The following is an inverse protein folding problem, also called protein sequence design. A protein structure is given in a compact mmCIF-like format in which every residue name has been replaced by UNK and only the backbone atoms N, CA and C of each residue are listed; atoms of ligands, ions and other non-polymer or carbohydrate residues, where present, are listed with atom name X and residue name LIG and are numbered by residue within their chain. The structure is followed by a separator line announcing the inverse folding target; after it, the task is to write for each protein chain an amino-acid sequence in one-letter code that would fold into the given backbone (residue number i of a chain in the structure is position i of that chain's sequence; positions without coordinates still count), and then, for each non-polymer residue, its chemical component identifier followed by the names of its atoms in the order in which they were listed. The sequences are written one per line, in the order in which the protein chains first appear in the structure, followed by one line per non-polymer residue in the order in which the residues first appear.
data_IF_957792342705
#
_entry.id   IF_957792342705
#
_cell.length_a   1.000
_cell.length_b   1.000
_cell.length_c   1.000
_cell.angle_alpha   90.00
_cell.angle_beta   90.00
_cell.angle_gamma   90.00
#
_symmetry.space_group_name_H-M   'P 1'
#
loop_
_entity.id
_entity.type
_entity.pdbx_description
1 polymer ?
#
# COMPACT_ATOMS: atom_id res chain seq x y z
N UNK A 1 -29.64 28.40 -27.96
CA UNK A 1 -29.18 27.07 -28.04
C UNK A 1 -27.83 26.56 -27.04
N UNK A 2 -27.60 25.13 -26.70
CA UNK A 2 -27.24 24.31 -25.66
C UNK A 2 -26.04 24.00 -26.26
N UNK A 3 -25.03 23.24 -25.85
CA UNK A 3 -23.77 22.58 -25.94
C UNK A 3 -23.77 21.86 -25.14
N UNK A 4 -24.36 20.45 -25.15
CA UNK A 4 -24.43 19.53 -24.17
C UNK A 4 -22.26 18.58 -24.13
N UNK A 5 -21.79 18.63 -23.50
CA UNK A 5 -20.67 17.83 -23.51
C UNK A 5 -20.42 16.52 -22.33
N UNK A 6 -20.43 15.53 -23.08
CA UNK A 6 -20.18 14.08 -22.72
C UNK A 6 -19.11 13.80 -22.21
N UNK A 7 -18.44 12.58 -21.40
CA UNK A 7 -17.12 12.11 -21.03
C UNK A 7 -17.03 11.21 -22.43
N UNK A 8 -15.73 11.37 -23.49
CA UNK A 8 -15.64 10.60 -23.93
C UNK A 8 -14.98 8.99 -23.52
N UNK A 9 -15.15 8.69 -22.83
CA UNK A 9 -15.32 7.61 -22.37
C UNK A 9 -16.50 6.61 -21.87
N UNK A 10 -17.13 7.47 -21.67
CA UNK A 10 -18.67 7.03 -21.20
C UNK A 10 -19.80 8.03 -21.92
N UNK A 11 -19.68 8.26 -23.16
CA UNK A 11 -20.20 8.72 -23.91
C UNK A 11 -21.65 8.49 -23.74
N UNK A 12 -22.43 7.25 -23.19
CA UNK A 12 -23.99 7.36 -23.14
C UNK A 12 -24.33 7.91 -21.91
N UNK A 13 -23.57 8.40 -21.19
CA UNK A 13 -23.97 9.15 -20.23
C UNK A 13 -24.07 10.39 -19.95
N UNK A 14 -25.25 10.59 -19.86
CA UNK A 14 -25.69 12.44 -19.92
C UNK A 14 -26.24 12.99 -18.68
N UNK A 15 -25.44 14.14 -18.89
CA UNK A 15 -26.35 14.53 -17.41
C UNK A 15 -28.12 15.44 -17.32
N UNK A 16 -28.70 14.90 -16.29
CA UNK A 16 -30.48 14.69 -16.10
C UNK A 16 -30.53 16.28 -17.13
N UNK A 17 -30.12 16.90 -16.51
CA UNK A 17 -30.22 18.52 -17.64
C UNK A 17 -30.64 18.52 -18.38
N UNK A 18 -29.74 17.20 -19.80
CA UNK A 18 -29.33 17.50 -21.25
C UNK A 18 -30.79 16.32 -21.33
N UNK A 19 -31.33 15.54 -21.00
CA UNK A 19 -32.25 14.42 -20.91
C UNK A 19 -33.55 15.27 -22.16
N UNK A 20 -34.16 16.59 -21.48
CA UNK A 20 -35.50 16.90 -22.27
C UNK A 20 -34.94 17.70 -23.88
N UNK A 21 -33.57 17.90 -23.39
CA UNK A 21 -33.13 18.29 -24.28
C UNK A 21 -32.94 17.70 -25.68
N UNK A 22 -32.28 16.46 -25.24
CA UNK A 22 -31.90 15.18 -26.32
C UNK A 22 -32.99 14.62 -26.72
N UNK A 23 -34.14 15.00 -26.86
CA UNK A 23 -35.64 14.76 -27.50
C UNK A 23 -35.65 15.47 -28.69
N UNK A 24 -35.01 16.65 -28.56
CA UNK A 24 -35.40 17.57 -29.50
C UNK A 24 -34.01 17.13 -30.68
N UNK A 25 -34.25 18.39 -31.62
CA UNK A 25 -33.13 18.76 -32.70
C UNK A 25 -32.09 18.46 -32.61
N UNK A 26 -30.85 17.84 -32.48
CA UNK A 26 -29.47 17.95 -31.65
C UNK A 26 -28.88 17.36 -33.38
N UNK A 27 -27.58 18.40 -32.99
CA UNK A 27 -26.56 18.08 -33.98
C UNK A 27 -25.47 17.22 -32.98
N UNK A 28 -24.39 16.44 -33.93
CA UNK A 28 -23.66 15.65 -32.63
C UNK A 28 -21.97 15.57 -33.66
N UNK A 29 -20.66 15.91 -33.06
CA UNK A 29 -19.60 15.97 -33.69
C UNK A 29 -19.20 14.71 -34.39
N UNK A 30 -18.24 14.50 -35.13
CA UNK A 30 -17.59 13.26 -35.82
C UNK A 30 -16.97 12.29 -34.42
N UNK A 31 -16.43 12.70 -33.39
CA UNK A 31 -16.10 12.00 -32.52
C UNK A 31 -17.02 11.15 -31.48
N UNK A 32 -18.26 11.74 -31.57
CA UNK A 32 -19.46 10.97 -30.70
C UNK A 32 -19.51 9.51 -31.34
N UNK A 33 -18.93 8.42 -30.63
CA UNK A 33 -19.24 7.10 -31.03
C UNK A 33 -20.80 6.74 -31.40
N UNK A 34 -20.91 5.95 -32.67
CA UNK A 34 -22.59 6.20 -33.74
C UNK A 34 -23.65 5.52 -32.90
N UNK A 35 -23.27 4.74 -31.17
CA UNK A 35 -24.37 4.68 -31.15
C UNK A 35 -25.20 5.50 -30.16
N UNK A 36 -24.18 6.44 -29.39
CA UNK A 36 -25.14 7.75 -28.70
C UNK A 36 -26.07 7.92 -29.69
N UNK A 37 -25.84 8.59 -31.33
CA UNK A 37 -26.52 9.35 -31.71
C UNK A 37 -27.50 8.79 -32.73
N UNK A 38 -27.88 7.56 -32.81
CA UNK A 38 -28.44 6.84 -33.06
C UNK A 38 -29.31 6.34 -32.55
N UNK A 39 -29.48 6.40 -30.92
CA UNK A 39 -30.20 6.62 -29.56
C UNK A 39 -31.29 7.39 -29.74
N UNK A 40 -30.71 8.61 -30.19
CA UNK A 40 -31.57 9.67 -30.55
C UNK A 40 -32.94 9.77 -31.57
N UNK A 41 -34.18 10.67 -31.12
CA UNK A 41 -35.12 10.55 -32.36
C UNK A 41 -34.22 11.26 -33.75
N UNK A 42 -34.14 12.35 -33.29
CA UNK A 42 -33.45 13.78 -34.44
C UNK A 42 -32.18 13.76 -34.12
N UNK A 43 -31.49 12.97 -34.13
CA UNK A 43 -30.08 13.55 -34.78
C UNK A 43 -29.48 13.13 -35.34
N UNK A 44 -28.02 14.03 -36.12
CA UNK A 44 -28.09 14.66 -37.11
C UNK A 44 -26.37 15.02 -37.21
N UNK A 45 -25.73 14.50 -37.80
CA UNK A 45 -24.33 14.72 -38.00
C UNK A 45 -23.97 16.49 -38.16
N UNK A 46 -22.80 16.80 -37.70
CA UNK A 46 -22.57 18.18 -37.66
C UNK A 46 -21.87 18.19 -39.11
N UNK A 47 -22.42 18.64 -40.06
CA UNK A 47 -21.12 18.61 -41.45
C UNK A 47 -20.32 19.80 -41.67
N UNK A 48 -18.81 19.90 -41.53
CA UNK A 48 -18.34 20.99 -41.70
C UNK A 48 -18.26 21.73 -42.92
N UNK A 49 -19.03 23.19 -43.13
CA UNK A 49 -19.65 23.67 -44.30
C UNK A 49 -20.48 23.39 -45.36
N UNK A 50 -21.73 22.47 -44.39
CA UNK A 50 -22.88 22.55 -44.82
C UNK A 50 -23.64 23.50 -44.67
N UNK A 51 -24.61 24.21 -45.74
CA UNK A 51 -25.58 25.04 -45.76
C UNK A 51 -27.04 24.93 -44.28
N UNK A 52 -26.59 23.66 -43.73
CA UNK A 52 -27.69 23.65 -42.79
C UNK A 52 -27.65 24.82 -41.51
N UNK A 53 -29.08 24.83 -40.67
CA UNK A 53 -29.36 25.81 -40.06
C UNK A 53 -28.74 24.99 -38.90
N UNK A 54 -27.95 25.44 -37.96
CA UNK A 54 -27.36 24.97 -36.41
C UNK A 54 -28.56 24.51 -35.90
N UNK A 55 -28.92 23.31 -35.13
CA UNK A 55 -29.70 22.71 -34.29
C UNK A 55 -29.71 23.27 -33.21
N UNK A 56 -30.95 23.15 -32.43
CA UNK A 56 -30.67 23.99 -31.26
C UNK A 56 -29.86 23.36 -30.07
N UNK A 57 -29.31 22.17 -30.22
CA UNK A 57 -28.34 21.68 -29.40
C UNK A 57 -27.48 21.28 -29.92
N UNK A 58 -26.38 21.11 -29.39
CA UNK A 58 -25.09 20.47 -29.75
C UNK A 58 -24.78 19.36 -29.15
N UNK A 59 -24.54 17.92 -29.67
CA UNK A 59 -23.88 17.26 -28.35
C UNK A 59 -22.60 16.85 -29.24
N UNK A 60 -21.59 16.71 -27.90
CA UNK A 60 -19.95 16.93 -28.50
C UNK A 60 -19.36 15.77 -27.09
N UNK A 61 -18.03 15.27 -27.10
CA UNK A 61 -17.32 14.87 -26.49
C UNK A 61 -16.02 15.72 -25.94
N UNK A 62 -15.99 16.18 -27.03
CA UNK A 62 -14.30 17.29 -27.57
C UNK A 62 -15.00 18.58 -27.21
N UNK A 63 -14.33 19.37 -25.92
CA UNK A 63 -14.83 20.21 -25.73
C UNK A 63 -13.72 21.45 -26.29
N UNK A 64 -12.47 20.54 -27.36
CA UNK A 64 -11.77 21.70 -28.06
C UNK A 64 -12.24 22.02 -29.43
N UNK A 65 -13.07 20.87 -29.70
CA UNK A 65 -13.67 21.33 -30.84
C UNK A 65 -14.62 22.37 -32.02
N UNK A 66 -14.12 23.00 -32.64
CA UNK A 66 -13.93 23.98 -33.54
C UNK A 66 -15.27 24.84 -32.99
N UNK A 67 -16.27 23.92 -33.48
CA UNK A 67 -17.81 24.15 -33.37
C UNK A 67 -18.23 24.52 -32.02
N UNK A 68 -18.03 23.69 -31.20
CA UNK A 68 -18.30 23.57 -29.44
C UNK A 68 -17.58 24.99 -29.02
N UNK A 69 -16.44 25.03 -29.39
CA UNK A 69 -15.59 26.75 -28.94
C UNK A 69 -16.19 27.82 -29.14
N UNK A 70 -16.67 27.74 -30.71
CA UNK A 70 -17.52 28.81 -31.23
C UNK A 70 -18.83 29.01 -30.55
N UNK A 71 -19.42 27.95 -30.49
CA UNK A 71 -20.79 28.16 -29.97
C UNK A 71 -20.97 28.60 -28.34
N UNK A 72 -19.48 27.78 -27.62
CA UNK A 72 -19.74 28.84 -26.14
C UNK A 72 -18.95 30.11 -25.82
N UNK A 73 -18.43 30.62 -27.14
CA UNK A 73 -17.65 32.14 -27.37
C UNK A 73 -18.93 32.80 -27.84
N UNK A 74 -20.01 32.16 -28.34
CA UNK A 74 -21.39 33.22 -28.74
C UNK A 74 -22.10 33.18 -27.47
N UNK A 75 -21.80 32.47 -26.26
CA UNK A 75 -22.48 32.53 -24.94
C UNK A 75 -23.81 31.52 -24.96
N UNK A 76 -23.32 30.52 -25.78
CA UNK A 76 -24.32 29.41 -25.80
C UNK A 76 -24.68 29.16 -24.03
N UNK A 77 -25.53 28.10 -23.89
CA UNK A 77 -25.39 27.21 -22.23
C UNK A 77 -24.68 26.06 -22.45
N UNK A 78 -23.98 25.97 -21.63
CA UNK A 78 -23.01 24.33 -21.48
C UNK A 78 -23.93 23.81 -20.58
N UNK A 79 -23.93 22.44 -20.93
CA UNK A 79 -24.12 21.50 -20.09
C UNK A 79 -23.26 20.49 -20.34
N UNK A 80 -22.17 20.09 -18.99
CA UNK A 80 -21.16 19.17 -19.41
C UNK A 80 -21.34 17.90 -18.01
N UNK A 81 -21.12 16.71 -18.37
CA UNK A 81 -20.60 15.84 -17.29
C UNK A 81 -19.76 16.54 -16.03
N UNK A 82 -19.71 16.81 -15.03
CA UNK A 82 -18.54 16.80 -14.14
C UNK A 82 -17.54 16.55 -14.35
N UNK A 83 -16.06 17.43 -14.05
CA UNK A 83 -14.78 17.21 -14.02
C UNK A 83 -14.50 15.70 -13.56
N UNK A 84 -13.73 14.79 -13.85
CA UNK A 84 -13.29 13.76 -13.14
C UNK A 84 -12.99 13.78 -12.11
N UNK A 85 -13.52 13.03 -11.35
CA UNK A 85 -12.79 13.07 -9.94
C UNK A 85 -11.65 12.14 -10.01
N UNK A 86 -10.95 12.23 -8.60
CA UNK A 86 -9.67 11.37 -8.27
C UNK A 86 -10.20 9.97 -8.08
N UNK A 87 -9.80 9.20 -8.62
CA UNK A 87 -10.01 7.73 -8.95
C UNK A 87 -10.97 7.20 -9.77
N UNK A 88 -11.19 7.85 -10.81
CA UNK A 88 -12.34 7.55 -11.63
C UNK A 88 -11.32 6.44 -12.64
N UNK A 89 -10.17 6.64 -12.98
CA UNK A 89 -9.74 5.33 -13.37
C UNK A 89 -9.16 4.27 -12.79
N UNK A 90 -9.46 4.13 -11.57
CA UNK A 90 -9.63 3.10 -10.99
C UNK A 90 -11.01 2.21 -11.56
N UNK A 91 -11.77 2.65 -11.93
CA UNK A 91 -12.91 2.53 -12.79
C UNK A 91 -13.03 1.62 -14.17
N UNK A 92 -11.95 1.94 -14.67
CA UNK A 92 -11.31 1.58 -16.39
C UNK A 92 -10.82 0.43 -16.25
N UNK A 93 -9.61 0.55 -14.83
CA UNK A 93 -8.95 -0.54 -14.71
C UNK A 93 -9.33 -1.76 -14.26
N UNK A 94 -10.54 -1.53 -13.27
CA UNK A 94 -11.47 -2.63 -12.66
C UNK A 94 -12.05 -3.42 -14.27
N UNK A 95 -12.71 -2.46 -14.92
CA UNK A 95 -13.04 -2.85 -16.37
C UNK A 95 -12.41 -3.92 -17.42
N UNK A 96 -10.77 -3.35 -17.14
CA UNK A 96 -9.97 -3.71 -17.98
C UNK A 96 -9.82 -4.69 -17.56
N UNK A 97 -9.15 -5.25 -16.47
CA UNK A 97 -9.34 -6.72 -15.50
C UNK A 97 -10.39 -7.91 -15.93
N UNK A 98 -11.97 -7.40 -16.00
CA UNK A 98 -12.72 -8.32 -15.92
C UNK A 98 -12.55 -8.80 -17.46
N UNK A 99 -12.58 -7.92 -18.80
CA UNK A 99 -12.08 -7.85 -20.06
C UNK A 99 -10.92 -9.38 -20.20
N UNK A 100 -9.71 -8.80 -19.35
CA UNK A 100 -8.49 -10.03 -19.31
C UNK A 100 -8.92 -11.14 -18.82
N UNK A 101 -9.53 -10.98 -17.97
CA UNK A 101 -9.86 -12.51 -17.14
C UNK A 101 -10.76 -13.64 -17.34
N UNK A 102 -11.73 -12.88 -18.36
CA UNK A 102 -13.31 -13.33 -19.17
C UNK A 102 -12.61 -13.89 -20.71
N UNK A 103 -11.31 -13.41 -21.39
CA UNK A 103 -10.79 -13.44 -22.77
C UNK A 103 -9.76 -13.18 -22.79
N UNK A 104 -8.66 -13.36 -21.89
CA UNK A 104 -6.91 -14.01 -22.19
C UNK A 104 -6.68 -14.86 -21.34
N UNK A 105 -6.13 -15.12 -22.85
CA UNK A 105 -5.43 -17.09 -22.56
C UNK A 105 -5.04 -16.98 -21.00
N UNK A 106 -3.90 -16.27 -21.17
CA UNK A 106 -3.40 -16.49 -19.72
C UNK A 106 -3.98 -16.49 -18.58
N UNK A 107 -4.46 -15.39 -18.83
CA UNK A 107 -5.22 -13.89 -17.24
C UNK A 107 -6.26 -15.40 -16.72
N UNK A 108 -7.05 -15.75 -17.80
CA UNK A 108 -8.19 -16.95 -17.53
C UNK A 108 -7.66 -18.27 -16.66
N UNK A 109 -6.31 -18.70 -17.16
CA UNK A 109 -5.59 -19.51 -16.49
C UNK A 109 -5.41 -19.35 -15.28
N UNK A 110 -4.91 -17.80 -14.25
CA UNK A 110 -4.38 -17.47 -13.19
C UNK A 110 -5.14 -17.97 -11.75
N UNK A 111 -4.54 -18.40 -10.67
CA UNK A 111 -5.10 -18.81 -9.44
C UNK A 111 -4.52 -17.42 -8.51
N UNK A 112 -5.09 -17.57 -7.63
CA UNK A 112 -4.03 -17.24 -6.17
C UNK A 112 -3.02 -17.86 -6.00
N UNK A 113 -2.51 -18.83 -6.08
CA UNK A 113 -1.24 -19.34 -6.26
C UNK A 113 -0.58 -18.72 -7.05
N UNK A 114 -0.67 -18.78 -7.88
CA UNK A 114 0.04 -18.62 -9.64
C UNK A 114 0.62 -17.37 -9.39
N UNK A 115 -0.30 -16.57 -8.76
CA UNK A 115 0.26 -15.03 -8.68
C UNK A 115 1.16 -14.67 -7.35
N UNK A 116 1.40 -15.39 -6.45
CA UNK A 116 2.02 -15.08 -5.33
C UNK A 116 3.39 -14.68 -6.33
N UNK A 117 4.04 -15.25 -6.55
CA UNK A 117 5.28 -14.92 -7.14
C UNK A 117 5.42 -13.57 -7.62
N UNK A 118 4.30 -13.44 -8.74
CA UNK A 118 4.46 -11.74 -9.35
C UNK A 118 4.55 -11.13 -8.26
N UNK A 119 2.99 -10.81 -7.35
CA UNK A 119 3.13 -9.82 -6.02
C UNK A 119 4.23 -9.46 -5.49
N UNK A 120 5.59 -10.84 -5.16
CA UNK A 120 6.53 -10.79 -4.34
C UNK A 120 7.23 -9.80 -5.77
N UNK A 121 7.38 -9.99 -6.63
CA UNK A 121 8.22 -9.44 -7.50
C UNK A 121 7.52 -7.75 -7.54
N UNK A 122 6.72 -7.27 -8.11
CA UNK A 122 6.22 -6.39 -7.85
C UNK A 122 6.69 -5.39 -6.63
N UNK A 123 6.45 -5.84 -4.99
CA UNK A 123 6.85 -5.64 -4.22
C UNK A 123 8.16 -5.29 -4.22
N UNK A 124 9.01 -5.90 -4.57
CA UNK A 124 10.26 -5.44 -4.16
C UNK A 124 10.88 -5.00 -5.66
N UNK A 125 10.37 -4.62 -7.00
CA UNK A 125 10.40 -3.83 -7.68
C UNK A 125 9.64 -2.09 -7.60
N UNK A 126 8.83 -2.26 -6.47
CA UNK A 126 8.23 -0.83 -5.82
C UNK A 126 9.26 -0.10 -5.07
N UNK A 127 9.55 -1.34 -4.18
CA UNK A 127 11.04 -1.08 -3.22
C UNK A 127 11.87 -0.17 -3.74
N UNK A 128 12.45 -0.98 -4.48
CA UNK A 128 13.55 -0.49 -5.92
C UNK A 128 13.40 1.25 -6.20
N UNK A 129 11.60 1.14 -6.58
CA UNK A 129 11.69 2.55 -7.27
C UNK A 129 11.38 3.60 -6.02
N UNK A 130 11.19 3.13 -5.17
CA UNK A 130 10.83 4.35 -3.71
C UNK A 130 12.13 4.26 -3.26
N UNK A 131 13.36 3.67 -3.50
CA UNK A 131 14.71 4.02 -3.00
C UNK A 131 15.25 4.67 -3.98
N UNK A 132 15.10 4.38 -5.64
CA UNK A 132 15.40 4.83 -6.79
C UNK A 132 15.01 6.65 -7.07
N UNK A 133 14.30 6.87 -6.40
CA UNK A 133 13.69 8.37 -6.53
C UNK A 133 12.57 9.03 -7.33
N UNK A 134 13.11 8.15 -8.67
CA UNK A 134 12.34 7.99 -10.00
C UNK A 134 11.12 7.82 -9.71
N UNK A 135 10.11 9.33 -9.97
CA UNK A 135 8.90 9.30 -9.93
C UNK A 135 7.44 8.38 -11.38
N UNK A 136 8.57 7.79 -12.13
CA UNK A 136 7.93 7.46 -13.11
C UNK A 136 8.14 6.28 -12.86
N UNK A 137 9.04 5.69 -12.35
CA UNK A 137 9.07 4.01 -11.99
C UNK A 137 8.28 4.07 -10.52
N UNK A 138 8.56 5.01 -9.41
CA UNK A 138 7.27 4.72 -8.60
C UNK A 138 6.03 4.53 -9.04
N UNK A 139 5.37 5.16 -9.72
CA UNK A 139 4.34 5.03 -10.76
C UNK A 139 3.52 3.83 -11.25
N UNK A 140 4.85 3.48 -11.98
CA UNK A 140 4.67 2.02 -12.93
C UNK A 140 4.67 1.13 -12.08
N UNK A 141 5.52 1.32 -10.75
CA UNK A 141 5.34 -0.23 -9.87
C UNK A 141 3.90 -0.17 -8.99
N UNK A 142 3.71 0.94 -8.61
CA UNK A 142 2.47 0.85 -8.05
C UNK A 142 1.35 0.79 -8.94
N UNK A 143 1.44 0.66 -10.23
CA UNK A 143 0.15 0.23 -10.94
C UNK A 143 0.13 -1.20 -10.89
N UNK A 144 1.10 -1.96 -11.07
CA UNK A 144 1.26 -3.48 -10.70
C UNK A 144 1.40 -3.96 -9.90
N UNK A 145 1.52 -3.34 -8.77
CA UNK A 145 0.67 -3.79 -7.51
C UNK A 145 -0.34 -3.80 -7.18
N UNK A 146 -1.50 -2.72 -7.87
CA UNK A 146 -2.59 -2.45 -8.35
C UNK A 146 -3.17 -3.25 -8.90
N UNK A 147 -2.43 -3.98 -9.97
CA UNK A 147 -2.70 -5.18 -10.94
C UNK A 147 -3.14 -6.17 -10.22
N UNK A 148 -2.03 -6.70 -9.39
CA UNK A 148 -1.76 -7.38 -8.36
C UNK A 148 -3.32 -8.04 -7.35
N UNK A 149 -3.90 -6.38 -6.94
CA UNK A 149 -4.85 -6.26 -6.43
C UNK A 149 -6.13 -6.60 -7.12
N UNK A 150 -6.07 -6.06 -8.10
CA UNK A 150 -7.43 -6.05 -9.53
C UNK A 150 -7.42 -7.64 -9.89
N UNK A 151 -6.42 -8.41 -10.08
CA UNK A 151 -6.86 -9.83 -9.92
C UNK A 151 -6.55 -10.51 -8.99
N UNK A 152 -6.44 -10.39 -8.22
CA UNK A 152 -6.64 -11.28 -7.59
C UNK A 152 -8.23 -10.97 -6.53
N UNK A 153 -8.87 -9.66 -6.79
CA UNK A 153 -10.08 -9.67 -6.32
C UNK A 153 -10.88 -10.36 -7.26
N UNK A 154 -10.44 -10.16 -8.95
CA UNK A 154 -11.29 -10.72 -9.44
C UNK A 154 -11.43 -12.15 -9.83
N UNK A 155 -10.47 -12.94 -9.07
CA UNK A 155 -10.12 -14.42 -9.26
C UNK A 155 -11.33 -14.80 -7.93
N UNK A 156 -11.13 -14.21 -6.48
CA UNK A 156 -12.03 -14.34 -5.37
C UNK A 156 -13.91 -14.01 -6.36
N UNK A 157 -13.60 -12.92 -6.98
CA UNK A 157 -15.51 -13.11 -7.22
C UNK A 157 -15.93 -14.35 -7.83
N UNK A 158 -14.89 -15.12 -8.37
CA UNK A 158 -15.77 -16.48 -9.28
C UNK A 158 -15.52 -17.76 -8.13
N UNK A 159 -14.97 -17.56 -6.67
CA UNK A 159 -15.50 -18.43 -5.71
C UNK A 159 -16.46 -18.64 -5.64
N UNK A 160 -17.14 -20.29 -5.58
CA UNK A 160 -18.34 -20.99 -5.47
C UNK A 160 -19.19 -20.50 -3.58
N UNK A 161 -17.86 -20.54 -3.03
CA UNK A 161 -18.04 -19.49 -1.39
C UNK A 161 -17.32 -18.58 -1.08
N UNK A 162 -17.70 -17.76 -0.45
CA UNK A 162 -17.22 -16.57 0.27
C UNK A 162 -16.80 -15.75 -0.55
N UNK A 163 -17.32 -15.77 -2.08
CA UNK A 163 -16.92 -14.50 -3.23
C UNK A 163 -16.86 -13.07 -2.35
N UNK A 164 -15.97 -12.47 -3.11
CA UNK A 164 -16.39 -10.78 -3.32
C UNK A 164 -15.50 -9.89 -4.41
N UNK A 165 -15.59 -8.76 -4.44
CA UNK A 165 -15.60 -8.04 -5.24
C UNK A 165 -14.81 -7.78 -4.86
N UNK A 166 -13.85 -6.61 -5.88
CA UNK A 166 -13.28 -5.36 -5.62
C UNK A 166 -13.42 -3.99 -4.86
N UNK A 167 -15.03 -3.83 -5.20
CA UNK A 167 -15.89 -2.59 -4.01
C UNK A 167 -15.71 -3.41 -2.55
N UNK A 168 -15.89 -4.46 -2.18
CA UNK A 168 -15.88 -5.31 -0.72
C UNK A 168 -14.88 -5.13 -0.51
N UNK A 169 -13.27 -5.72 -1.02
CA UNK A 169 -12.18 -4.90 -0.90
C UNK A 169 -11.72 -3.60 -0.28
N UNK A 170 -12.33 -2.33 -1.38
CA UNK A 170 -12.66 -0.96 -0.75
C UNK A 170 -12.83 -0.97 0.43
N UNK A 171 -14.20 -1.53 0.14
CA UNK A 171 -15.12 -1.27 1.54
C UNK A 171 -14.76 -1.77 2.74
N UNK A 172 -13.82 -2.61 2.73
CA UNK A 172 -12.68 -3.21 3.81
C UNK A 172 -12.02 -1.79 4.53
N UNK A 173 -11.12 -1.84 3.28
CA UNK A 173 -10.30 -0.50 3.52
C UNK A 173 -10.89 0.48 4.23
N UNK A 174 -11.79 1.04 3.22
CA UNK A 174 -12.48 2.20 3.97
C UNK A 174 -13.08 2.33 5.58
N UNK A 175 -14.04 0.84 5.77
CA UNK A 175 -13.92 0.41 7.26
C UNK A 175 -13.00 0.70 8.08
N UNK A 176 -11.66 -0.15 7.73
CA UNK A 176 -10.55 -0.01 8.43
C UNK A 176 -10.07 1.14 8.57
N UNK A 177 -10.19 2.22 7.90
CA UNK A 177 -9.25 3.80 7.97
C UNK A 177 -10.51 4.68 9.01
N UNK A 178 -12.03 4.13 8.33
CA UNK A 178 -12.82 4.82 9.70
C UNK A 178 -13.06 4.98 10.47
N UNK A 179 -12.46 3.36 10.96
CA UNK A 179 -12.18 2.81 12.36
C UNK A 179 -10.90 3.27 13.54
N UNK A 180 -10.04 3.27 12.45
CA UNK A 180 -8.67 3.53 12.93
C UNK A 180 -7.98 5.35 13.23
N UNK A 181 -9.11 5.97 12.47
CA UNK A 181 -8.32 7.52 12.87
C UNK A 181 -9.61 8.05 12.48
N UNK A 182 -10.84 7.92 13.52
CA UNK A 182 -12.03 8.46 13.19
C UNK A 182 -11.55 10.32 13.70
N UNK A 183 -10.91 10.65 14.82
CA UNK A 183 -10.89 11.97 14.79
C UNK A 183 -10.26 13.02 13.72
N UNK A 184 -9.36 12.50 13.15
CA UNK A 184 -8.77 12.66 11.31
C UNK A 184 -9.93 12.76 10.75
N UNK A 185 -10.58 11.97 10.16
CA UNK A 185 -11.61 11.51 9.29
C UNK A 185 -13.19 13.21 9.78
N UNK A 186 -13.07 12.87 10.84
CA UNK A 186 -13.89 14.58 11.91
C UNK A 186 -13.54 15.61 11.56
N UNK A 187 -12.00 15.77 10.81
CA UNK A 187 -11.48 17.13 10.90
C UNK A 187 -10.91 17.49 12.25
N UNK A 188 -11.03 16.55 13.01
CA UNK A 188 -9.92 17.18 14.57
C UNK A 188 -9.11 17.02 14.40
N UNK A 189 -8.49 18.24 15.21
CA UNK A 189 -6.95 19.07 15.40
C UNK A 189 -6.47 17.51 16.38
N UNK A 190 -5.42 16.21 15.89
CA UNK A 190 -5.04 15.74 17.05
C UNK A 190 -3.67 15.93 16.75
N UNK A 191 -2.57 15.55 17.99
CA UNK A 191 -0.98 15.19 17.98
C UNK A 191 -0.72 14.20 16.77
N UNK A 192 0.35 13.79 16.63
CA UNK A 192 0.90 12.55 16.57
C UNK A 192 1.03 11.31 17.20
N UNK A 193 1.34 12.16 18.53
CA UNK A 193 1.80 10.96 19.42
C UNK A 193 -0.50 10.58 19.61
N UNK A 194 -1.16 11.33 19.95
CA UNK A 194 -2.56 10.74 20.10
C UNK A 194 -3.20 9.96 18.97
N UNK A 195 -2.63 10.28 17.94
CA UNK A 195 -3.19 10.06 16.50
C UNK A 195 -2.82 8.31 16.60
N UNK A 196 -1.11 8.03 16.66
CA UNK A 196 -0.95 6.41 17.12
C UNK A 196 -1.14 5.90 18.11
N UNK A 197 -1.47 6.31 18.91
CA UNK A 197 -2.37 5.99 20.36
C UNK A 197 -3.56 5.39 19.66
N UNK A 198 -4.04 6.23 19.52
CA UNK A 198 -5.50 6.10 19.00
C UNK A 198 -5.15 4.84 17.80
N UNK A 199 -4.76 4.59 17.02
CA UNK A 199 -4.35 3.65 15.82
C UNK A 199 -4.07 2.49 16.47
N UNK A 200 -3.27 1.90 17.55
CA UNK A 200 -2.64 1.09 18.13
C UNK A 200 -4.20 0.37 18.90
N UNK A 201 -4.58 1.39 19.92
CA UNK A 201 -6.25 0.77 20.63
C UNK A 201 -6.92 0.54 19.37
N UNK A 202 -7.27 0.95 18.70
CA UNK A 202 -8.78 0.47 17.40
C UNK A 202 -8.40 -0.13 17.04
N UNK A 203 -6.74 -0.73 17.10
CA UNK A 203 -6.16 -2.06 16.41
C UNK A 203 -6.48 -3.37 17.14
N UNK A 204 -6.14 -3.10 18.39
CA UNK A 204 -6.02 -4.18 19.60
C UNK A 204 -7.28 -4.39 19.44
N UNK A 205 -8.66 -3.69 19.66
CA UNK A 205 -10.20 -3.62 19.59
C UNK A 205 -10.41 -5.05 18.45
N UNK A 206 -9.66 -4.55 16.92
CA UNK A 206 -10.15 -5.07 15.91
C UNK A 206 -9.44 -6.75 16.00
N UNK A 207 -8.86 -7.29 17.13
CA UNK A 207 -8.46 -8.60 17.33
C UNK A 207 -8.41 -9.37 18.46
N UNK A 208 -9.65 -8.95 18.84
CA UNK A 208 -9.87 -9.04 20.20
C UNK A 208 -10.32 -10.91 20.40
N UNK A 209 -10.22 -11.49 18.96
CA UNK A 209 -10.28 -13.20 18.59
C UNK A 209 -8.63 -13.86 19.41
N UNK A 210 -8.01 -13.57 19.08
CA UNK A 210 -6.28 -14.34 19.56
C UNK A 210 -6.30 -14.58 20.64
N UNK A 211 -5.79 -16.02 20.68
CA UNK A 211 -5.56 -16.51 21.59
C UNK A 211 -3.92 -16.80 22.15
N UNK A 212 -3.26 -15.96 21.32
CA UNK A 212 -1.99 -15.59 21.77
C UNK A 212 -1.22 -14.40 21.27
N UNK A 213 -0.23 -13.68 21.78
CA UNK A 213 0.20 -12.44 21.54
C UNK A 213 0.97 -12.44 20.06
N UNK A 214 1.27 -13.68 19.65
CA UNK A 214 1.88 -13.88 17.97
C UNK A 214 0.82 -14.66 17.08
N UNK A 215 -0.54 -14.26 17.77
CA UNK A 215 -1.54 -14.85 16.65
C UNK A 215 -1.33 -13.97 15.26
N UNK A 216 -1.66 -14.60 14.20
CA UNK A 216 -1.74 -13.48 12.91
C UNK A 216 -0.57 -12.79 12.92
N UNK A 217 0.51 -13.15 12.64
CA UNK A 217 1.36 -12.73 12.75
C UNK A 217 1.56 -13.41 10.93
N UNK A 218 1.85 -12.88 10.01
CA UNK A 218 2.20 -13.39 8.41
C UNK A 218 3.59 -14.42 8.66
N UNK A 219 3.58 -15.99 8.56
CA UNK A 219 4.83 -16.14 8.81
C UNK A 219 5.13 -16.41 7.18
N UNK A 220 5.16 -15.69 6.14
CA UNK A 220 5.47 -16.02 4.91
C UNK A 220 6.34 -14.68 4.75
N UNK A 221 6.52 -13.94 5.35
CA UNK A 221 7.02 -12.36 4.87
C UNK A 221 8.86 -13.02 5.03
N UNK A 222 9.74 -12.15 4.80
CA UNK A 222 10.95 -12.22 4.99
C UNK A 222 11.67 -12.33 6.59
N UNK A 223 12.65 -13.33 6.47
CA UNK A 223 12.66 -14.35 8.17
C UNK A 223 13.22 -12.78 8.69
N UNK A 224 14.02 -11.47 8.73
CA UNK A 224 14.08 -10.36 9.09
C UNK A 224 13.28 -9.37 9.51
N UNK A 225 12.41 -9.41 8.98
CA UNK A 225 10.67 -8.79 9.00
C UNK A 225 9.43 -9.46 9.74
N UNK A 226 9.67 -11.18 9.89
CA UNK A 226 9.16 -11.70 10.59
C UNK A 226 9.91 -11.50 11.61
N UNK A 227 11.37 -11.81 12.49
CA UNK A 227 11.75 -11.44 13.78
C UNK A 227 11.35 -10.22 14.13
N UNK A 228 11.43 -9.36 13.84
CA UNK A 228 11.09 -7.48 14.04
C UNK A 228 9.77 -7.47 14.82
N UNK A 229 8.72 -8.28 14.10
CA UNK A 229 7.78 -8.30 14.11
C UNK A 229 7.12 -8.88 15.60
N UNK A 230 7.65 -10.25 16.03
CA UNK A 230 7.66 -11.36 16.85
C UNK A 230 7.97 -10.85 18.05
N UNK A 231 9.37 -10.29 17.85
CA UNK A 231 10.30 -9.57 19.00
C UNK A 231 9.18 -8.47 19.67
N UNK A 232 8.85 -7.59 18.37
CA UNK A 232 7.64 -6.50 19.47
C UNK A 232 6.37 -6.77 20.00
N UNK A 233 5.67 -8.09 19.32
CA UNK A 233 4.75 -8.80 19.75
C UNK A 233 4.67 -9.30 21.27
N UNK A 234 5.74 -9.71 21.44
CA UNK A 234 6.55 -10.76 22.39
C UNK A 234 6.80 -9.65 23.83
N UNK A 235 7.60 -8.43 23.31
CA UNK A 235 7.58 -7.50 24.16
C UNK A 235 6.45 -6.58 24.39
N UNK A 236 5.63 -6.70 23.96
CA UNK A 236 4.60 -5.89 24.27
C UNK A 236 3.79 -6.69 25.32
N UNK A 237 3.32 -8.18 25.04
CA UNK A 237 2.96 -8.75 26.15
C UNK A 237 3.55 -9.12 27.17
N UNK A 238 5.07 -8.59 27.42
CA UNK A 238 5.34 -8.53 28.97
C UNK A 238 6.98 -9.33 29.32
N UNK A 239 7.23 -10.02 27.68
CA UNK A 239 8.18 -11.24 27.57
C UNK A 239 9.84 -10.66 27.95
N UNK A 240 10.29 -11.30 29.05
CA UNK A 240 11.61 -10.69 29.14
C UNK A 240 12.50 -10.81 28.36
N UNK A 241 13.23 -9.66 27.85
CA UNK A 241 14.40 -9.82 26.96
C UNK A 241 15.28 -10.88 26.77
N UNK A 242 15.46 -11.79 27.88
CA UNK A 242 16.77 -12.83 28.35
C UNK A 242 15.89 -13.80 28.04
N UNK A 243 14.47 -14.14 27.48
CA UNK A 243 13.83 -15.20 27.32
C UNK A 243 13.55 -15.29 26.22
N UNK A 244 14.46 -14.32 25.16
CA UNK A 244 14.17 -14.34 23.72
C UNK A 244 15.40 -14.86 23.09
N UNK A 245 15.58 -16.08 22.44
CA UNK A 245 16.89 -16.75 21.70
C UNK A 245 17.82 -15.97 21.02
N UNK A 246 18.71 -15.91 22.01
CA UNK A 246 19.68 -15.47 20.82
C UNK A 246 19.75 -16.00 18.96
N UNK A 247 19.24 -16.80 18.50
CA UNK A 247 19.07 -17.52 17.48
C UNK A 247 18.29 -16.69 16.49
N UNK A 248 17.47 -16.06 17.18
CA UNK A 248 16.78 -15.02 16.70
C UNK A 248 16.74 -13.19 16.76
N UNK A 249 17.59 -12.95 17.31
CA UNK A 249 18.23 -11.68 17.48
C UNK A 249 19.43 -11.34 17.16
N UNK A 250 20.60 -12.63 16.72
CA UNK A 250 21.73 -12.54 16.12
C UNK A 250 21.16 -13.58 14.66
N UNK A 251 22.07 -12.58 13.37
CA UNK A 251 21.92 -13.59 12.08
C UNK A 251 23.05 -13.61 11.60
N UNK A 252 23.82 -14.82 11.50
CA UNK A 252 25.08 -14.96 10.71
C UNK A 252 24.64 -15.50 9.09
N UNK A 253 25.56 -14.82 8.48
CA UNK A 253 25.48 -15.24 7.10
C UNK A 253 26.92 -15.92 6.84
N UNK A 254 26.40 -16.80 6.32
CA UNK A 254 27.93 -17.79 5.06
C UNK A 254 27.25 -18.29 4.38
N UNK A 255 28.62 -18.54 3.81
CA UNK A 255 28.19 -19.26 2.02
C UNK A 255 27.70 -20.42 2.14
N UNK A 256 27.77 -21.03 3.29
CA UNK A 256 27.48 -22.48 3.44
C UNK A 256 26.03 -22.62 4.47
N UNK A 257 25.24 -21.50 4.12
CA UNK A 257 24.53 -21.54 5.48
C UNK A 257 23.09 -20.99 4.69
N UNK A 258 22.48 -21.64 4.80
CA UNK A 258 20.64 -20.85 4.74
C UNK A 258 20.19 -19.56 6.11
N UNK A 259 20.63 -18.65 5.77
CA UNK A 259 20.63 -18.05 7.27
C UNK A 259 18.92 -17.63 6.70
N UNK A 260 18.11 -17.01 5.85
CA UNK A 260 17.26 -17.18 5.99
C UNK A 260 15.88 -18.19 6.85
N UNK A 261 16.63 -19.54 6.06
CA UNK A 261 15.72 -20.13 6.75
C UNK A 261 16.37 -21.09 8.40
N UNK A 262 17.12 -20.51 8.13
CA UNK A 262 17.76 -20.82 9.57
C UNK A 262 16.87 -20.03 10.98
N UNK A 263 17.20 -18.68 10.77
CA UNK A 263 16.37 -17.56 11.42
C UNK A 263 14.61 -17.94 11.33
N UNK A 264 14.00 -18.71 10.13
CA UNK A 264 12.42 -18.61 10.05
C UNK A 264 11.94 -19.76 10.86
N UNK A 265 13.29 -20.65 10.50
CA UNK A 265 12.98 -22.18 11.25
C UNK A 265 12.98 -21.62 13.22
N UNK A 266 14.02 -20.85 13.42
CA UNK A 266 14.14 -20.73 14.91
C UNK A 266 12.63 -20.06 15.59
N UNK A 267 11.97 -18.97 14.08
CA UNK A 267 11.23 -18.32 14.89
C UNK A 267 10.04 -19.10 14.89
N UNK A 268 9.69 -19.80 14.25
CA UNK A 268 8.56 -20.59 14.44
C UNK A 268 7.89 -21.49 15.57
N UNK A 269 9.61 -22.49 15.97
CA UNK A 269 10.02 -22.50 17.07
C UNK A 269 9.61 -21.83 18.17
N UNK A 270 9.76 -20.69 18.44
CA UNK A 270 9.80 -19.79 18.97
C UNK A 270 8.58 -19.30 19.83
N UNK A 271 7.85 -18.64 18.32
CA UNK A 271 6.62 -18.80 18.15
C UNK A 271 5.19 -19.69 18.90
N UNK A 272 6.02 -21.10 18.59
CA UNK A 272 4.86 -22.28 19.29
C UNK A 272 5.55 -22.80 20.90
N UNK A 273 6.89 -21.96 21.34
CA UNK A 273 7.39 -22.41 22.70
C UNK A 273 5.92 -20.86 23.62
N UNK A 274 6.17 -19.77 22.85
CA UNK A 274 5.18 -18.87 23.17
C UNK A 274 3.68 -19.18 23.29
N UNK A 275 3.25 -19.73 22.27
CA UNK A 275 1.92 -20.43 22.56
C UNK A 275 1.95 -21.29 23.72
N UNK A 276 2.62 -22.24 23.62
CA UNK A 276 2.93 -23.03 24.74
C UNK A 276 2.63 -22.21 26.05
N UNK A 277 3.45 -21.84 26.43
CA UNK A 277 3.89 -21.12 27.79
C UNK A 277 2.25 -20.11 28.33
N UNK A 278 1.97 -19.38 27.14
CA UNK A 278 0.30 -18.56 27.47
C UNK A 278 -0.78 -19.78 27.47
N UNK A 279 -0.56 -21.00 27.18
CA UNK A 279 -1.53 -21.56 28.08
C UNK A 279 -1.19 -22.50 29.06
N UNK A 280 -0.15 -22.47 29.63
CA UNK A 280 0.11 -22.93 31.02
C UNK A 280 -0.40 -22.15 31.87
N UNK A 281 0.00 -20.53 31.82
CA UNK A 281 -0.31 -19.21 32.33
C UNK A 281 -1.52 -19.27 32.43
N UNK A 282 -2.49 -19.27 31.47
CA UNK A 282 -3.97 -19.67 31.50
C UNK A 282 -4.39 -20.40 32.32
N UNK A 283 -4.09 -22.16 31.73
CA UNK A 283 -4.29 -23.31 32.62
C UNK A 283 -4.07 -22.52 34.06
N UNK A 284 -2.91 -22.31 34.81
CA UNK A 284 -2.53 -22.19 36.22
C UNK A 284 -3.75 -20.37 37.21
N UNK A 285 -3.79 -20.11 35.95
CA UNK A 285 -4.51 -18.37 36.42
C UNK A 285 -6.07 -19.30 36.71
N UNK A 286 -6.74 -20.24 35.85
CA UNK A 286 -8.14 -20.79 35.97
C UNK A 286 -8.67 -21.60 36.99
N UNK A 287 -6.67 -22.43 37.25
CA UNK A 287 -6.84 -22.69 38.47
C UNK A 287 -6.88 -22.54 39.86
N UNK A 288 -6.32 -21.19 39.88
CA UNK A 288 -6.30 -20.41 40.53
C UNK A 288 -7.49 -19.21 41.17
N UNK A 289 -8.14 -19.48 40.47
CA UNK A 289 -9.91 -18.96 40.37
C UNK A 289 -9.83 -17.08 40.17
N UNK A 290 -8.24 -16.58 39.42
CA UNK A 290 -8.04 -15.75 39.46
C UNK A 290 -8.92 -15.07 38.07
N UNK A 291 -9.40 -13.76 38.39
CA UNK A 291 -10.71 -13.22 36.82
C UNK A 291 -9.46 -12.46 35.50
N UNK A 292 -9.63 -13.74 34.92
CA UNK A 292 -8.74 -13.31 33.23
C UNK A 292 -9.39 -11.81 33.10
N UNK A 293 -8.33 -10.59 33.24
CA UNK A 293 -8.77 -9.34 32.90
C UNK A 293 -8.31 -9.62 30.82
N UNK A 294 -9.49 -9.54 30.38
CA UNK A 294 -9.54 -9.71 28.42
C UNK A 294 -8.86 -8.24 28.31
N UNK A 295 -7.78 -7.92 28.27
CA UNK A 295 -7.33 -6.93 27.44
C UNK A 295 -6.94 -7.30 26.53
N UNK A 296 -8.05 -6.79 25.55
CA UNK A 296 -7.29 -7.19 23.94
C UNK A 296 -6.15 -7.03 23.07
N UNK A 297 -5.57 -6.59 23.81
CA UNK A 297 -3.49 -6.37 22.99
C UNK A 297 -3.33 -7.71 23.16
N UNK A 298 -3.48 -8.07 24.86
CA UNK A 298 -2.85 -9.68 25.26
C UNK A 298 -4.07 -10.53 25.50
N UNK A 299 -4.45 -11.59 24.88
CA UNK A 299 -5.44 -12.44 25.27
C UNK A 299 -5.37 -12.80 26.39
N UNK A 300 -4.62 -12.86 27.59
CA UNK A 300 -3.83 -13.69 29.16
C UNK A 300 -4.00 -11.89 30.06
N UNK A 301 -4.33 -10.96 29.26
CA UNK A 301 -4.53 -9.69 29.94
C UNK A 301 -2.82 -9.49 30.22
N UNK A 302 -2.32 -8.36 30.90
CA UNK A 302 -1.48 -8.58 31.37
C UNK A 302 -0.43 -9.92 31.86
N UNK A 303 0.84 -9.84 31.30
CA UNK A 303 1.40 -11.01 32.05
C UNK A 303 2.49 -10.27 32.55
N UNK A 304 2.44 -10.90 33.74
CA UNK A 304 4.04 -10.47 34.91
C UNK A 304 5.39 -11.33 34.25
N UNK A 305 6.32 -10.70 34.11
CA UNK A 305 7.77 -11.48 33.84
C UNK A 305 8.31 -12.65 35.23
N UNK A 306 7.50 -12.57 36.29
CA UNK A 306 7.31 -13.70 37.00
C UNK A 306 6.85 -15.23 36.26
N UNK A 307 5.50 -14.63 35.83
CA UNK A 307 4.54 -15.86 35.26
C UNK A 307 5.63 -16.64 34.04
N UNK A 308 5.74 -15.74 33.35
CA UNK A 308 6.63 -15.88 32.19
C UNK A 308 8.10 -17.05 32.21
N UNK A 309 8.38 -16.33 33.27
CA UNK A 309 9.71 -17.33 33.55
C UNK A 309 9.31 -18.32 34.41
N UNK A 310 8.55 -18.70 35.21
CA UNK A 310 7.58 -19.35 35.72
C UNK A 310 7.55 -20.76 35.01
N UNK A 311 6.92 -20.18 34.10
CA UNK A 311 6.10 -21.35 33.12
C UNK A 311 6.82 -21.36 31.62
N UNK A 312 8.25 -20.98 31.34
CA UNK A 312 9.17 -20.84 30.20
C UNK A 312 10.17 -22.58 30.66
N UNK A 313 10.17 -22.96 29.57
CA UNK A 313 11.25 -24.45 29.32
C UNK A 313 12.08 -24.24 29.92
N UNK A 314 12.47 -24.59 30.61
CA UNK A 314 14.24 -25.17 31.15
C UNK A 314 14.83 -24.78 30.15
N UNK A 315 15.94 -24.37 29.76
CA UNK A 315 16.82 -24.22 28.66
C UNK A 315 17.61 -26.08 28.51
N UNK A 316 16.85 -26.72 27.56
CA UNK A 316 17.11 -28.03 27.27
C UNK A 316 18.84 -27.71 27.02
N UNK A 317 19.50 -28.84 28.32
CA UNK A 317 20.95 -28.66 28.53
C UNK A 317 22.02 -28.95 26.66
N UNK A 318 21.74 -28.35 26.27
CA UNK A 318 23.21 -27.74 24.92
C UNK A 318 23.95 -27.37 26.16
N UNK A 319 24.80 -28.43 26.67
CA UNK A 319 26.43 -27.68 27.00
C UNK A 319 27.12 -26.96 25.95
N UNK A 320 26.64 -25.97 25.84
CA UNK A 320 27.80 -24.88 24.80
C UNK A 320 28.45 -24.72 25.89
N UNK A 321 29.95 -25.80 25.92
CA UNK A 321 31.13 -25.38 25.69
C UNK A 321 31.48 -24.32 25.28
N UNK A 322 31.44 -22.97 25.69
CA UNK A 322 31.94 -21.66 25.35
C UNK A 322 33.76 -22.42 25.30
N UNK A 323 33.90 -21.79 23.85
CA UNK A 323 35.25 -22.15 23.42
C UNK A 323 35.87 -21.17 24.49
N UNK A 324 36.96 -21.92 25.37
CA UNK A 324 38.04 -21.06 26.06
C UNK A 324 38.67 -20.33 25.43
N UNK A 325 38.29 -18.78 25.45
CA UNK A 325 39.47 -17.61 25.03
C UNK A 325 40.55 -17.76 25.19
N UNK A 326 41.19 -18.44 24.38
CA UNK A 326 43.06 -18.29 24.52
C UNK A 326 43.25 -16.99 25.55
N UNK A 327 43.70 -17.84 26.38
CA UNK A 327 44.67 -16.33 27.14
C UNK A 327 45.54 -15.77 26.68
N UNK A 328 45.19 -14.23 26.79
CA UNK A 328 46.40 -13.22 25.85
C UNK A 328 47.57 -13.63 25.77
N UNK A 329 48.44 -13.90 25.05
CA UNK A 329 49.83 -14.30 25.09
C UNK A 329 50.44 -13.02 25.61
N UNK A 330 51.38 -13.61 27.06
CA UNK A 330 51.95 -12.46 27.83
C UNK A 330 53.13 -11.83 26.57
N UNK A 331 53.33 -10.91 26.44
CA UNK A 331 54.76 -9.91 26.14
C UNK A 331 55.84 -10.00 26.35
N UNK A 332 56.41 -11.29 25.87
CA UNK A 332 57.64 -11.70 25.79
C UNK A 332 57.93 -12.82 24.40
N UNK A 333 58.44 -12.75 23.74
CA UNK A 333 59.23 -13.60 22.47
C UNK A 333 59.44 -12.11 21.53
N UNK A 334 60.91 -12.60 21.21
CA UNK A 334 61.22 -11.41 20.43
C UNK A 334 60.74 -11.92 19.13
N UNK A 335 60.59 -11.06 17.94
CA UNK A 335 60.22 -10.45 16.74
C UNK A 335 61.49 -11.52 15.88
N UNK A 336 61.59 -12.30 15.16
CA UNK A 336 62.26 -13.02 14.01
C UNK A 336 61.73 -12.60 12.78
N UNK A 337 62.05 -12.05 12.02
CA UNK A 337 62.00 -12.27 10.55
C UNK A 337 60.89 -12.59 9.72
N UNK A 338 59.99 -11.30 9.32
CA UNK A 338 59.07 -11.78 8.31
C UNK A 338 59.29 -11.02 7.06
N UNK A 339 59.51 -11.11 6.21
CA UNK A 339 59.97 -10.89 4.84
C UNK A 339 58.86 -9.58 4.50
N UNK A 340 59.16 -8.32 4.12
CA UNK A 340 58.82 -7.31 3.91
C UNK A 340 58.09 -7.51 2.32
N UNK A 341 57.33 -7.84 1.72
CA UNK A 341 57.07 -7.77 0.50
C UNK A 341 56.35 -6.50 0.56
N UNK A 342 56.96 -5.66 -0.78
CA UNK A 342 56.80 -4.25 -0.83
C UNK A 342 55.72 -4.51 -1.91
N UNK A 343 54.50 -3.92 -1.28
CA UNK A 343 53.34 -3.25 -2.43
C UNK A 343 54.00 -2.26 -2.92
N UNK A 344 54.20 -2.05 -4.39
CA UNK A 344 54.16 -0.31 -4.91
C UNK A 344 53.06 0.01 -5.22
N UNK A 345 52.92 1.15 -4.23
CA UNK A 345 51.54 1.98 -4.25
C UNK A 345 51.71 3.15 -5.88
N UNK A 346 51.61 2.50 -6.64
CA UNK A 346 50.66 3.35 -7.98
C UNK A 346 49.95 4.33 -7.70
N UNK A 347 50.31 5.87 -7.24
CA UNK A 347 49.73 6.61 -7.00
C UNK A 347 48.86 7.02 -8.56
N UNK A 348 47.33 6.37 -9.28
CA UNK A 348 46.88 7.03 -10.05
C UNK A 348 45.91 8.12 -9.19
N UNK A 349 46.09 9.40 -9.21
CA UNK A 349 45.04 10.48 -9.72
C UNK A 349 43.85 10.53 -10.05
N UNK A 350 42.32 9.84 -9.02
CA UNK A 350 41.56 10.04 -9.65
C UNK A 350 41.23 11.18 -9.53
N UNK A 351 40.98 12.24 -11.09
CA UNK A 351 40.60 13.48 -11.05
C UNK A 351 39.39 13.69 -11.02
N UNK A 352 38.88 14.17 -9.67
CA UNK A 352 37.18 13.99 -9.23
C UNK A 352 36.85 15.47 -10.10
N UNK A 353 35.94 15.72 -11.09
CA UNK A 353 35.59 17.15 -11.78
C UNK A 353 34.77 17.78 -10.65
N UNK A 354 34.95 19.17 -10.62
CA UNK A 354 33.90 20.20 -9.76
C UNK A 354 33.13 20.60 -10.17
N UNK A 355 32.02 19.73 -10.07
CA UNK A 355 30.59 20.56 -10.26
C UNK A 355 30.34 21.79 -9.41
N UNK A 356 29.99 22.53 -10.46
CA UNK A 356 29.92 24.03 -10.56
C UNK A 356 28.50 24.08 -9.66
N UNK A 357 28.06 24.62 -8.59
CA UNK A 357 26.93 24.68 -7.54
C UNK A 357 26.34 25.93 -8.75
N UNK A 358 25.68 26.28 -9.28
CA UNK A 358 25.13 27.46 -9.58
C UNK A 358 23.74 27.72 -8.61
N UNK A 359 23.81 28.89 -8.14
CA UNK A 359 22.89 30.03 -7.42
C UNK A 359 21.75 29.78 -8.24
N UNK A 360 20.66 28.95 -7.65
CA UNK A 360 19.25 29.34 -8.03
C UNK A 360 18.59 29.83 -6.89
N UNK A 361 18.83 31.46 -7.39
CA UNK A 361 17.73 32.44 -6.74
C UNK A 361 16.81 31.94 -6.75
N UNK A 362 16.17 32.02 -5.32
CA UNK A 362 15.08 31.76 -4.65
C UNK A 362 13.97 33.09 -4.96
N UNK A 363 13.50 33.29 -5.91
CA UNK A 363 12.75 34.05 -5.94
C UNK A 363 11.43 34.02 -5.04
N UNK A 364 10.86 35.05 -4.38
CA UNK A 364 9.67 35.02 -3.60
C UNK A 364 8.86 35.37 -3.99
N UNK A 365 7.66 35.00 -4.00
CA UNK A 365 6.27 35.23 -4.19
C UNK A 365 5.66 36.69 -3.49
N UNK A 366 6.07 38.34 -4.14
CA UNK A 366 5.01 39.10 -3.92
C UNK A 366 3.36 39.03 -3.36
N UNK A 367 3.48 38.89 -2.24
CA UNK A 367 1.80 39.85 -1.33
C UNK A 367 1.48 40.86 -2.08
N UNK A 368 0.26 40.52 -2.90
CA UNK A 368 -0.22 42.48 -3.25
C UNK A 368 -1.44 42.53 -2.38
N UNK A 369 -0.69 43.38 -1.12
CA UNK A 369 -1.44 43.81 -0.25
C UNK A 369 -2.42 45.32 -1.43
N UNK A 370 -3.69 45.17 -1.52
CA UNK A 370 -4.41 46.02 -1.66
C UNK A 370 -5.54 45.75 -2.19
N UNK A 371 -6.58 46.24 -0.86
CA UNK A 371 -7.67 46.96 -1.17
C UNK A 371 -8.51 46.44 -0.21
N UNK A 372 -8.74 47.57 0.83
CA UNK A 372 -9.08 47.83 1.86
C UNK A 372 -10.71 48.62 1.34
N UNK A 373 -11.83 47.80 1.25
CA UNK A 373 -12.87 48.43 0.83
C UNK A 373 -14.00 48.52 2.44
N UNK A 374 -14.30 49.96 3.02
CA UNK A 374 -14.70 50.17 4.28
C UNK A 374 -16.72 49.93 3.93
N UNK A 375 -17.55 49.12 5.23
CA UNK A 375 -18.48 49.07 4.33
C UNK A 375 -19.39 50.71 4.41
N UNK A 376 -20.51 50.49 4.03
CA UNK A 376 -21.88 51.35 3.87
C UNK A 376 -22.96 50.53 4.55
#
# INVERSE_FOLDING_TARGET
MTVILVDPRRPSLVPVEAVELLGGEVQYTEEMPIKVPWSLPSARPLFTGGQDAPAPVLLSSDRQHPEVRARLAAGERLIAVPDPQPGERLVDAVAIMDRLRTAGPWESEQTHDSLRRYLLEETYELFDAVRGGNLQELRDELGDVLLQVLFHARIAEEAQRDSFTIDDVADALVRKLGNRVPAVLAGESISLEDQLAQWEERKSLETSTRVSCVDDVPTGQPALALAQKVIARVRNAGLPAELIPASIVTVTVAAEKDAENELRTALLEFMDTVRAVERAIEASRRAADVPSQLDTAAPLGAVSEQEWRRHWPAPHGVSVELPLVPELISEDDPLDDVDTVHIDSGDEEFDVPELAVDDVELVEPELDQSSSVEPQ
#
